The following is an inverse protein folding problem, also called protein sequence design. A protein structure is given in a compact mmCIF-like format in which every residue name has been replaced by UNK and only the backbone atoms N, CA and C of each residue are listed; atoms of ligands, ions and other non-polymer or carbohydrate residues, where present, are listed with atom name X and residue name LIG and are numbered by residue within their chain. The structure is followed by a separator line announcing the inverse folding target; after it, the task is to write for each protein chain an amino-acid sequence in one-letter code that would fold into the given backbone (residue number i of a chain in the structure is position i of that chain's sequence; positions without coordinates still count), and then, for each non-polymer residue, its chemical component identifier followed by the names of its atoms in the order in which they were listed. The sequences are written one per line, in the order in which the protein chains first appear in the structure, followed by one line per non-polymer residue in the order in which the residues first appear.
data_IF_741524383473
#
_entry.id   IF_741524383473
#
_cell.length_a   1.000
_cell.length_b   1.000
_cell.length_c   1.000
_cell.angle_alpha   90.00
_cell.angle_beta   90.00
_cell.angle_gamma   90.00
#
_symmetry.space_group_name_H-M   'P 1'
#
loop_
_entity.id
_entity.type
_entity.pdbx_description
1 polymer ?
#
# COMPACT_ATOMS: atom_id res chain seq x y z
N UNK A 1 -44.07 -22.69 3.09
CA UNK A 1 -45.68 -23.37 3.56
C UNK A 1 -45.32 -23.83 5.03
N UNK A 2 -45.47 -23.34 5.60
CA UNK A 2 -45.50 -24.17 7.51
C UNK A 2 -46.36 -24.43 7.78
N UNK A 3 -46.37 -25.58 8.74
CA UNK A 3 -47.86 -26.42 9.13
C UNK A 3 -48.75 -26.04 9.57
N UNK A 4 -48.72 -24.76 9.77
CA UNK A 4 -49.49 -24.18 10.48
C UNK A 4 -51.04 -23.16 9.51
N UNK A 5 -50.42 -23.60 7.92
CA UNK A 5 -51.50 -22.98 6.94
C UNK A 5 -52.77 -23.04 6.85
N UNK A 6 -52.48 -24.91 7.19
CA UNK A 6 -53.39 -25.74 7.42
C UNK A 6 -54.73 -25.70 7.73
N UNK A 7 -54.45 -25.64 9.53
CA UNK A 7 -55.18 -25.27 10.89
C UNK A 7 -55.35 -23.27 11.58
N UNK A 8 -56.81 -23.82 11.65
CA UNK A 8 -56.82 -21.86 11.94
C UNK A 8 -56.23 -21.65 13.73
N UNK A 9 -55.66 -23.01 14.43
CA UNK A 9 -54.99 -23.22 15.94
C UNK A 9 -55.15 -24.77 15.87
N UNK A 10 -53.73 -25.32 16.33
CA UNK A 10 -53.17 -26.72 16.56
C UNK A 10 -52.91 -26.89 17.58
N UNK A 11 -53.69 -27.21 18.32
CA UNK A 11 -53.61 -27.48 20.16
C UNK A 11 -53.17 -29.39 20.63
N UNK A 12 -52.49 -29.36 21.47
CA UNK A 12 -52.78 -31.09 21.97
C UNK A 12 -52.77 -30.92 23.05
N UNK A 13 -52.73 -32.15 24.05
CA UNK A 13 -52.53 -32.50 25.40
C UNK A 13 -51.38 -33.42 25.66
N UNK A 14 -50.56 -32.46 26.50
CA UNK A 14 -49.30 -32.68 26.90
C UNK A 14 -48.89 -33.27 28.43
N UNK A 15 -47.94 -33.76 28.68
CA UNK A 15 -47.29 -34.03 30.08
C UNK A 15 -45.92 -33.44 30.12
N UNK A 16 -45.94 -32.69 30.53
CA UNK A 16 -44.85 -31.80 30.90
C UNK A 16 -44.19 -31.89 32.02
N UNK A 17 -43.15 -32.30 32.07
CA UNK A 17 -41.80 -32.23 32.82
C UNK A 17 -40.82 -30.77 33.11
N UNK A 18 -41.31 -30.00 34.36
CA UNK A 18 -39.90 -28.86 34.84
C UNK A 18 -38.48 -29.50 34.78
N UNK A 19 -38.60 -30.46 35.75
CA UNK A 19 -37.29 -30.77 36.59
C UNK A 19 -37.71 -32.44 36.23
N UNK A 20 -36.28 -33.33 36.05
CA UNK A 20 -36.41 -34.72 36.64
C UNK A 20 -37.15 -34.75 37.95
N UNK A 21 -37.25 -34.39 38.83
CA UNK A 21 -37.34 -34.71 40.23
C UNK A 21 -39.04 -33.87 40.41
N UNK A 22 -39.68 -33.39 39.23
CA UNK A 22 -41.02 -33.29 39.41
C UNK A 22 -41.95 -34.00 38.81
N UNK A 23 -42.77 -34.43 39.46
CA UNK A 23 -44.18 -35.39 38.48
C UNK A 23 -44.72 -34.29 37.16
N UNK A 24 -44.85 -35.00 36.20
CA UNK A 24 -45.33 -34.44 35.45
C UNK A 24 -46.60 -33.70 35.21
N UNK A 25 -46.80 -32.76 34.78
CA UNK A 25 -48.29 -32.14 34.88
C UNK A 25 -48.79 -32.08 33.49
N UNK A 26 -50.17 -32.25 33.32
CA UNK A 26 -51.10 -32.55 32.13
C UNK A 26 -50.95 -31.05 31.70
N UNK A 27 -50.38 -30.51 30.31
CA UNK A 27 -50.56 -28.71 29.91
C UNK A 27 -51.35 -28.97 28.31
N UNK A 28 -51.46 -27.91 27.88
CA UNK A 28 -51.91 -27.79 26.65
C UNK A 28 -51.27 -27.12 26.16
N UNK A 29 -50.65 -27.76 24.99
CA UNK A 29 -49.79 -27.54 23.78
C UNK A 29 -49.89 -26.87 22.76
N UNK A 30 -50.25 -25.28 22.43
CA UNK A 30 -50.48 -25.28 21.84
C UNK A 30 -49.40 -24.58 20.93
N UNK A 31 -49.32 -24.64 19.65
CA UNK A 31 -48.38 -24.53 18.15
C UNK A 31 -48.82 -23.16 17.55
N UNK A 32 -47.46 -22.65 18.14
CA UNK A 32 -47.99 -21.11 16.84
C UNK A 32 -46.80 -21.06 16.01
N UNK A 33 -46.26 -19.87 15.37
CA UNK A 33 -45.72 -19.57 14.26
C UNK A 33 -44.11 -20.33 14.41
N UNK A 34 -43.53 -20.20 15.50
CA UNK A 34 -42.10 -20.76 15.81
C UNK A 34 -41.79 -21.17 17.03
N UNK A 35 -42.78 -21.18 17.89
CA UNK A 35 -42.96 -21.26 19.34
C UNK A 35 -43.69 -22.51 19.70
N UNK A 36 -43.17 -23.37 20.51
CA UNK A 36 -44.61 -23.70 21.39
C UNK A 36 -44.82 -23.49 23.22
N UNK A 37 -46.27 -23.16 22.92
CA UNK A 37 -46.49 -22.44 24.28
C UNK A 37 -47.33 -23.40 24.98
N UNK A 38 -46.67 -23.94 26.38
CA UNK A 38 -47.45 -24.63 27.09
C UNK A 38 -48.17 -24.07 28.57
N UNK A 39 -49.63 -24.23 28.45
CA UNK A 39 -50.30 -23.66 29.31
C UNK A 39 -51.38 -24.74 30.55
N UNK A 40 -51.38 -24.40 31.29
CA UNK A 40 -51.85 -25.24 32.40
C UNK A 40 -54.16 -25.43 31.31
N UNK A 41 -54.39 -25.80 32.12
CA UNK A 41 -55.82 -26.18 32.16
C UNK A 41 -57.12 -24.69 32.07
N UNK A 42 -56.57 -24.21 32.66
CA UNK A 42 -57.13 -22.66 32.80
C UNK A 42 -56.53 -21.34 31.44
N UNK A 43 -55.67 -22.44 30.58
CA UNK A 43 -55.02 -21.71 29.61
C UNK A 43 -54.06 -20.54 30.35
N UNK A 44 -53.92 -20.22 31.46
CA UNK A 44 -52.63 -19.73 31.83
C UNK A 44 -51.23 -20.66 31.24
N UNK A 45 -50.52 -19.24 30.49
CA UNK A 45 -48.95 -19.89 29.94
C UNK A 45 -48.30 -20.24 31.43
N UNK A 46 -47.76 -21.21 30.95
CA UNK A 46 -46.10 -21.85 31.94
C UNK A 46 -45.19 -21.25 31.19
N UNK A 47 -44.92 -22.17 30.46
CA UNK A 47 -43.52 -21.66 29.43
C UNK A 47 -43.60 -21.78 27.90
N UNK A 48 -42.83 -21.01 27.17
CA UNK A 48 -42.52 -21.11 25.85
C UNK A 48 -41.28 -22.03 25.18
N UNK A 49 -41.45 -23.05 24.29
CA UNK A 49 -40.08 -23.36 23.87
C UNK A 49 -39.96 -23.06 22.63
N UNK A 50 -38.97 -22.61 22.10
CA UNK A 50 -38.05 -22.55 20.34
C UNK A 50 -38.70 -23.85 19.77
N UNK A 51 -39.47 -23.50 18.82
CA UNK A 51 -39.36 -25.32 17.77
C UNK A 51 -38.37 -25.50 17.46
N UNK A 52 -37.38 -24.64 16.90
CA UNK A 52 -36.52 -24.88 16.22
C UNK A 52 -34.82 -25.20 17.03
N UNK A 53 -35.15 -25.26 18.50
CA UNK A 53 -34.51 -25.76 19.26
C UNK A 53 -34.71 -26.90 20.07
N UNK A 54 -36.07 -27.04 20.12
CA UNK A 54 -36.09 -28.61 20.43
C UNK A 54 -35.92 -29.90 20.17
N UNK A 55 -35.94 -30.82 20.41
CA UNK A 55 -34.76 -32.27 20.18
C UNK A 55 -36.42 -32.93 20.65
N UNK A 56 -36.32 -34.23 19.78
CA UNK A 56 -36.83 -35.63 19.77
C UNK A 56 -35.99 -36.46 20.64
N UNK A 57 -36.73 -36.82 21.54
CA UNK A 57 -35.92 -37.89 22.90
C UNK A 57 -36.40 -39.32 22.17
N UNK A 58 -37.66 -39.30 21.96
CA UNK A 58 -38.07 -40.79 21.80
C UNK A 58 -39.59 -40.91 20.99
N UNK A 59 -39.50 -41.91 20.01
CA UNK A 59 -41.02 -41.87 19.39
C UNK A 59 -41.47 -43.35 19.37
N UNK A 60 -42.70 -43.25 19.88
CA UNK A 60 -43.16 -45.03 19.93
C UNK A 60 -44.99 -44.49 19.47
N UNK A 61 -44.97 -44.92 18.01
CA UNK A 61 -46.88 -44.39 17.55
C UNK A 61 -46.81 -43.21 17.19
N UNK A 62 -48.09 -42.97 17.65
CA UNK A 62 -48.61 -41.41 18.15
C UNK A 62 -47.70 -40.47 19.22
N UNK A 63 -46.88 -41.05 20.41
CA UNK A 63 -45.86 -40.46 21.43
C UNK A 63 -44.99 -40.30 20.95
N UNK A 64 -44.92 -38.92 21.26
CA UNK A 64 -43.18 -38.55 21.38
C UNK A 64 -43.23 -37.52 22.59
N UNK A 65 -41.72 -37.76 22.95
CA UNK A 65 -41.21 -36.99 23.75
C UNK A 65 -40.13 -35.81 23.76
N UNK A 66 -40.21 -34.96 23.52
CA UNK A 66 -39.62 -33.75 23.25
C UNK A 66 -38.63 -33.02 24.37
N UNK A 67 -37.51 -32.10 24.02
CA UNK A 67 -36.63 -31.59 25.21
C UNK A 67 -36.13 -30.39 24.85
N UNK A 68 -36.49 -28.88 25.38
CA UNK A 68 -35.70 -28.05 24.51
C UNK A 68 -34.01 -27.97 25.18
N UNK A 69 -33.68 -28.85 26.04
CA UNK A 69 -32.28 -28.34 25.88
C UNK A 69 -31.25 -29.42 25.95
N UNK A 70 -30.17 -30.13 25.87
CA UNK A 70 -29.48 -30.87 25.55
C UNK A 70 -29.19 -31.82 26.66
N UNK A 71 -29.47 -32.01 27.37
CA UNK A 71 -29.25 -32.81 28.45
C UNK A 71 -30.54 -33.74 29.51
N UNK A 72 -31.98 -33.30 28.80
CA UNK A 72 -33.47 -34.15 28.65
C UNK A 72 -33.37 -33.48 30.30
N UNK A 73 -33.41 -32.51 30.82
CA UNK A 73 -34.20 -32.07 31.69
C UNK A 73 -35.46 -31.75 31.79
N UNK A 74 -35.98 -30.65 30.96
CA UNK A 74 -36.78 -30.24 30.39
C UNK A 74 -37.77 -31.48 29.86
N UNK A 75 -38.67 -32.12 29.79
CA UNK A 75 -39.66 -33.01 29.04
C UNK A 75 -41.17 -32.76 28.84
N UNK A 76 -41.32 -32.78 27.82
CA UNK A 76 -42.54 -32.70 27.05
C UNK A 76 -42.95 -34.03 26.09
N UNK A 77 -43.77 -34.31 27.10
CA UNK A 77 -44.35 -36.27 26.12
C UNK A 77 -45.87 -35.41 25.37
N UNK A 78 -46.21 -35.43 24.11
CA UNK A 78 -47.06 -35.61 22.76
C UNK A 78 -47.83 -36.62 22.84
N UNK A 79 -48.63 -37.07 22.60
CA UNK A 79 -49.56 -38.41 22.21
C UNK A 79 -50.55 -37.94 21.24
N UNK A 80 -49.76 -37.26 19.90
CA UNK A 80 -51.05 -36.33 18.98
C UNK A 80 -50.12 -36.58 17.74
N UNK A 81 -50.59 -37.34 16.67
CA UNK A 81 -50.00 -37.79 15.26
C UNK A 81 -49.65 -36.61 14.70
N UNK A 82 -50.96 -35.06 15.03
CA UNK A 82 -50.69 -34.50 13.74
C UNK A 82 -49.99 -33.17 14.41
N UNK A 83 -49.83 -33.16 15.57
CA UNK A 83 -49.10 -32.04 16.41
C UNK A 83 -47.16 -32.71 16.57
N UNK A 84 -47.01 -33.67 16.40
CA UNK A 84 -45.73 -34.48 16.40
C UNK A 84 -45.50 -34.38 15.09
N UNK A 85 -46.07 -34.15 14.21
CA UNK A 85 -45.63 -34.19 12.65
C UNK A 85 -45.22 -32.70 12.27
N UNK A 86 -46.33 -31.92 12.33
CA UNK A 86 -45.95 -30.51 12.43
C UNK A 86 -44.91 -29.83 13.38
N UNK A 87 -44.58 -30.44 14.39
CA UNK A 87 -42.49 -30.06 14.85
C UNK A 87 -41.80 -30.62 14.37
N UNK A 88 -42.20 -32.17 13.37
CA UNK A 88 -41.38 -32.55 12.95
C UNK A 88 -40.42 -32.13 11.77
N UNK A 89 -41.71 -31.07 11.05
CA UNK A 89 -42.04 -30.26 10.18
C UNK A 89 -41.04 -29.32 10.19
N UNK A 90 -41.20 -28.07 11.22
CA UNK A 90 -40.25 -27.07 11.53
C UNK A 90 -39.12 -27.32 12.19
N UNK A 91 -38.90 -28.39 12.76
CA UNK A 91 -37.19 -28.71 13.31
C UNK A 91 -36.66 -29.08 11.99
N UNK A 92 -36.92 -29.96 11.32
CA UNK A 92 -36.46 -30.01 9.82
C UNK A 92 -35.87 -29.05 8.80
N UNK A 93 -36.52 -28.02 8.77
CA UNK A 93 -36.45 -26.69 7.98
C UNK A 93 -35.45 -26.54 8.70
N UNK A 94 -35.06 -25.68 10.01
CA UNK A 94 -34.24 -25.20 10.71
C UNK A 94 -32.36 -25.63 10.83
N UNK A 95 -33.03 -27.10 10.59
CA UNK A 95 -31.38 -27.69 10.72
C UNK A 95 -30.96 -27.57 8.93
N UNK A 96 -31.60 -27.40 8.08
CA UNK A 96 -31.23 -26.88 6.69
C UNK A 96 -30.41 -25.88 6.61
N UNK A 97 -30.19 -24.98 7.25
CA UNK A 97 -29.65 -24.01 7.77
C UNK A 97 -28.48 -23.79 8.22
N UNK A 98 -27.73 -24.80 7.22
CA UNK A 98 -26.10 -24.96 7.50
C UNK A 98 -25.85 -25.06 6.31
N UNK A 99 -24.69 -23.18 6.56
CA UNK A 99 -23.92 -22.67 5.47
C UNK A 99 -23.71 -23.48 4.51
N UNK A 100 -23.58 -23.91 3.32
CA UNK A 100 -23.48 -24.44 2.27
C UNK A 100 -22.69 -23.52 1.10
N UNK A 101 -21.44 -22.94 0.87
CA UNK A 101 -20.79 -22.50 -0.31
C UNK A 101 -19.50 -22.72 0.14
N UNK A 102 -18.36 -23.57 0.28
CA UNK A 102 -16.61 -23.57 0.29
C UNK A 102 -16.33 -23.23 -0.79
N UNK A 103 -17.13 -22.93 -1.83
CA UNK A 103 -16.32 -22.17 -3.04
C UNK A 103 -16.16 -21.34 -3.12
N UNK A 104 -16.95 -20.53 -2.53
CA UNK A 104 -16.86 -18.92 -2.80
C UNK A 104 -15.76 -18.30 -1.67
N UNK A 105 -15.35 -19.23 -0.57
CA UNK A 105 -14.07 -18.67 0.04
C UNK A 105 -12.76 -18.82 -1.08
N UNK A 106 -12.79 -19.96 -1.83
CA UNK A 106 -11.63 -19.73 -2.44
C UNK A 106 -11.85 -19.02 -3.68
N UNK A 107 -12.76 -18.19 -4.28
CA UNK A 107 -13.14 -17.70 -5.42
C UNK A 107 -12.47 -16.01 -4.29
N UNK A 108 -13.08 -15.75 -3.25
CA UNK A 108 -12.62 -14.28 -2.35
C UNK A 108 -10.98 -14.67 -2.14
N UNK A 109 -10.75 -15.31 -1.96
CA UNK A 109 -8.94 -15.81 -1.06
C UNK A 109 -8.10 -15.73 -3.22
N UNK A 110 -8.79 -16.30 -4.10
CA UNK A 110 -8.11 -16.06 -5.58
C UNK A 110 -8.32 -14.40 -5.74
N UNK A 111 -9.23 -14.04 -5.32
CA UNK A 111 -9.83 -12.73 -5.84
C UNK A 111 -8.15 -11.62 -4.84
N UNK A 112 -8.51 -12.18 -3.75
CA UNK A 112 -6.99 -11.28 -3.12
C UNK A 112 -6.01 -11.36 -3.51
N UNK A 113 -5.39 -12.67 -3.54
CA UNK A 113 -4.07 -12.82 -4.35
C UNK A 113 -3.74 -12.00 -5.47
N UNK A 114 -4.88 -12.34 -6.39
CA UNK A 114 -4.51 -11.21 -7.66
C UNK A 114 -4.78 -10.23 -7.64
N UNK A 115 -5.20 -9.72 -6.58
CA UNK A 115 -5.35 -7.90 -6.55
C UNK A 115 -3.80 -7.93 -6.03
N UNK A 116 -3.55 -8.50 -4.82
CA UNK A 116 -2.07 -8.26 -4.00
C UNK A 116 -0.96 -8.43 -5.47
N UNK A 117 -0.88 -9.32 -6.34
CA UNK A 117 -0.60 -9.55 -6.95
C UNK A 117 0.07 -8.78 -7.84
N UNK A 118 -1.31 -7.95 -8.28
CA UNK A 118 -1.53 -7.25 -9.09
C UNK A 118 -1.04 -5.67 -8.59
N UNK A 119 -1.07 -5.45 -7.77
CA UNK A 119 0.04 -4.18 -6.82
C UNK A 119 0.79 -4.42 -7.03
N UNK A 120 1.47 -5.65 -6.66
CA UNK A 120 2.96 -6.17 -6.50
C UNK A 120 3.70 -5.82 -7.56
N UNK A 121 3.15 -5.84 -8.70
CA UNK A 121 3.92 -5.49 -10.10
C UNK A 121 3.59 -4.16 -10.46
N UNK A 122 2.90 -3.85 -9.87
CA UNK A 122 2.28 -1.82 -10.70
C UNK A 122 3.02 -1.16 -9.67
N UNK A 123 2.96 -1.50 -8.49
CA UNK A 123 3.93 -0.36 -7.42
C UNK A 123 4.87 0.17 -7.70
N UNK A 124 5.74 -0.37 -8.29
CA UNK A 124 7.36 -0.01 -8.24
C UNK A 124 7.38 1.28 -9.70
N UNK A 125 6.23 0.74 -10.99
CA UNK A 125 6.66 2.00 -12.29
C UNK A 125 5.71 2.42 -11.61
N UNK A 126 4.33 2.99 -10.83
CA UNK A 126 3.53 3.90 -10.27
C UNK A 126 4.39 5.33 -9.36
N UNK A 127 5.15 4.39 -8.63
CA UNK A 127 5.74 4.79 -7.77
C UNK A 127 6.88 5.65 -8.31
N UNK A 128 7.70 5.50 -9.29
CA UNK A 128 8.74 6.01 -9.78
C UNK A 128 8.23 7.10 -10.87
N UNK A 129 7.04 6.58 -11.29
CA UNK A 129 6.60 7.68 -12.30
C UNK A 129 5.77 9.39 -11.21
N UNK A 130 5.12 8.87 -10.26
CA UNK A 130 4.76 9.60 -9.53
C UNK A 130 5.89 10.46 -8.47
N UNK A 131 6.95 9.98 -8.49
CA UNK A 131 8.56 10.60 -7.95
C UNK A 131 9.09 11.47 -8.75
N UNK A 132 9.28 11.48 -9.80
CA UNK A 132 9.42 12.23 -10.98
C UNK A 132 8.67 13.05 -11.38
N UNK A 133 7.64 12.80 -11.44
CA UNK A 133 6.32 14.29 -11.38
C UNK A 133 6.70 15.25 -10.48
N UNK A 134 6.80 14.51 -8.60
CA UNK A 134 6.26 15.48 -7.96
C UNK A 134 8.01 15.92 -7.40
N UNK A 135 8.99 15.68 -8.49
CA UNK A 135 10.59 16.06 -8.07
C UNK A 135 10.54 17.41 -9.09
N UNK A 136 10.62 19.11 -8.79
CA UNK A 136 10.49 19.86 -9.44
C UNK A 136 11.91 19.95 -9.18
N UNK A 137 12.48 21.22 -9.81
CA UNK A 137 13.98 21.52 -10.48
C UNK A 137 15.07 22.02 -9.32
N UNK A 138 14.04 22.64 -8.23
CA UNK A 138 14.97 22.99 -6.70
C UNK A 138 15.37 21.50 -6.02
N UNK A 139 14.36 20.48 -6.05
CA UNK A 139 14.32 19.15 -5.51
C UNK A 139 15.42 18.78 -6.23
N UNK A 140 15.19 18.53 -7.32
CA UNK A 140 16.16 18.00 -8.32
C UNK A 140 17.59 18.53 -7.94
N UNK A 141 17.79 19.65 -7.67
CA UNK A 141 19.17 20.42 -7.48
C UNK A 141 19.47 19.74 -6.08
N UNK A 142 19.16 19.94 -5.00
CA UNK A 142 18.81 19.14 -3.67
C UNK A 142 19.73 17.90 -3.90
N UNK A 143 18.88 17.11 -4.60
CA UNK A 143 18.90 15.62 -4.61
C UNK A 143 20.59 15.85 -5.56
N UNK A 144 20.79 16.18 -6.28
CA UNK A 144 22.12 16.01 -6.88
C UNK A 144 23.36 16.61 -6.32
N UNK A 145 23.02 17.98 -5.57
CA UNK A 145 24.48 18.67 -4.18
C UNK A 145 24.11 17.48 -3.36
N UNK A 146 23.15 16.86 -2.88
CA UNK A 146 23.70 15.90 -1.48
C UNK A 146 24.15 14.52 -2.17
N UNK A 147 23.78 13.64 -3.19
CA UNK A 147 24.47 12.89 -3.97
C UNK A 147 26.27 13.27 -4.04
N UNK A 148 26.25 14.67 -4.74
CA UNK A 148 27.78 14.75 -4.85
C UNK A 148 28.50 15.29 -3.43
N UNK A 149 28.02 15.46 -2.26
CA UNK A 149 28.42 15.34 -1.24
C UNK A 149 28.90 14.23 -0.64
N UNK A 150 28.28 13.08 -0.57
CA UNK A 150 28.14 11.91 -0.20
C UNK A 150 29.61 11.42 -0.98
N UNK A 151 29.67 11.58 -2.56
CA UNK A 151 31.42 11.21 -3.00
C UNK A 151 32.88 11.24 -2.44
N UNK A 152 32.49 11.88 -1.29
CA UNK A 152 33.70 12.57 -0.38
C UNK A 152 35.38 12.87 -1.47
N UNK A 153 34.34 13.69 -2.30
CA UNK A 153 35.33 14.44 -3.40
C UNK A 153 35.80 15.37 -2.79
N UNK A 154 37.26 15.53 -3.05
CA UNK A 154 37.97 17.27 -2.56
C UNK A 154 37.51 17.97 -3.75
N UNK A 155 36.88 19.08 -3.29
CA UNK A 155 36.20 20.02 -3.73
C UNK A 155 37.11 21.13 -3.96
N UNK A 156 37.58 21.75 -4.79
CA UNK A 156 38.33 22.80 -4.97
C UNK A 156 37.23 24.07 -4.65
N UNK A 157 38.11 24.82 -3.72
CA UNK A 157 37.68 25.94 -2.84
C UNK A 157 38.48 27.02 -2.84
N UNK A 158 38.19 28.39 -3.01
CA UNK A 158 38.90 29.48 -2.88
C UNK A 158 38.41 30.83 -2.69
N UNK A 159 38.21 31.84 -2.15
CA UNK A 159 37.36 33.16 -1.89
C UNK A 159 37.42 33.88 -3.19
N UNK A 160 38.51 33.22 -4.64
CA UNK A 160 38.72 34.20 -5.64
C UNK A 160 38.21 33.75 -6.72
N UNK A 161 38.38 32.42 -6.35
CA UNK A 161 37.69 31.27 -7.78
C UNK A 161 36.44 31.39 -7.72
N UNK A 162 35.60 30.60 -6.47
CA UNK A 162 34.57 30.91 -6.19
C UNK A 162 33.88 32.32 -6.50
N UNK A 163 34.36 33.12 -6.38
CA UNK A 163 33.77 34.60 -7.21
C UNK A 163 33.99 34.30 -8.60
N UNK A 164 34.33 34.17 -8.55
CA UNK A 164 34.73 34.01 -10.47
C UNK A 164 33.62 32.87 -10.92
N UNK A 165 33.55 31.43 -10.07
CA UNK A 165 32.84 30.65 -10.54
C UNK A 165 31.10 30.95 -10.49
N UNK A 166 30.75 31.71 -9.75
CA UNK A 166 29.64 32.09 -9.41
C UNK A 166 29.02 33.73 -10.62
N UNK A 167 30.37 34.55 -10.83
CA UNK A 167 30.27 34.89 -11.64
C UNK A 167 29.92 34.55 -12.93
N UNK A 168 30.24 33.72 -13.45
CA UNK A 168 30.15 32.92 -14.64
C UNK A 168 29.00 32.24 -14.54
N UNK A 169 28.59 31.34 -13.67
CA UNK A 169 27.45 31.03 -13.28
C UNK A 169 25.86 31.49 -13.36
N UNK A 170 26.14 33.01 -12.81
CA UNK A 170 25.08 34.00 -13.02
C UNK A 170 24.95 34.46 -14.25
N UNK A 171 25.71 34.46 -15.51
CA UNK A 171 26.21 34.97 -16.69
C UNK A 171 25.59 33.57 -18.26
N UNK A 172 26.49 32.68 -17.79
CA UNK A 172 26.32 31.50 -18.58
C UNK A 172 24.91 30.45 -18.83
N UNK A 173 24.14 30.69 -17.16
CA UNK A 173 23.34 30.28 -16.44
C UNK A 173 22.21 30.93 -15.65
N UNK A 174 21.55 32.11 -16.93
CA UNK A 174 20.66 33.49 -15.76
C UNK A 174 19.56 32.49 -15.33
N UNK A 175 19.29 31.36 -16.08
CA UNK A 175 17.89 30.81 -15.41
C UNK A 175 18.17 29.60 -14.42
N UNK A 176 19.52 29.68 -13.92
CA UNK A 176 19.69 29.06 -12.47
C UNK A 176 19.63 27.68 -12.78
N UNK A 177 19.69 26.73 -13.86
CA UNK A 177 19.31 25.57 -14.87
C UNK A 177 20.72 24.53 -14.28
N UNK A 178 22.02 25.48 -14.43
CA UNK A 178 23.05 24.50 -14.06
C UNK A 178 23.77 24.85 -13.00
N UNK A 179 24.72 23.87 -12.35
CA UNK A 179 25.21 24.43 -11.13
C UNK A 179 26.28 24.24 -11.44
N UNK A 180 27.99 24.56 -11.25
CA UNK A 180 29.08 23.76 -11.49
C UNK A 180 29.81 23.50 -9.92
N UNK A 181 30.39 22.42 -10.00
CA UNK A 181 31.71 21.79 -9.01
C UNK A 181 32.46 21.62 -9.36
N UNK A 182 33.58 22.06 -9.26
CA UNK A 182 35.13 21.33 -9.47
C UNK A 182 35.55 20.35 -8.55
N UNK A 183 36.22 19.53 -9.05
CA UNK A 183 37.32 18.79 -7.94
C UNK A 183 38.15 18.42 -8.49
N UNK A 184 39.27 18.26 -7.42
CA UNK A 184 40.48 18.01 -7.74
C UNK A 184 40.92 16.61 -8.21
N UNK A 185 40.19 15.88 -7.92
CA UNK A 185 40.63 14.42 -8.74
C UNK A 185 40.33 14.40 -10.41
N UNK A 186 41.09 13.35 -11.11
CA UNK A 186 41.04 13.29 -12.26
C UNK A 186 40.11 12.65 -13.11
N UNK A 187 38.83 12.82 -12.34
CA UNK A 187 37.62 12.30 -12.58
C UNK A 187 36.89 12.82 -13.68
N UNK A 188 36.63 11.89 -15.03
CA UNK A 188 35.65 12.75 -15.84
C UNK A 188 34.76 13.38 -15.38
N UNK A 189 34.11 14.23 -15.98
CA UNK A 189 33.03 15.48 -15.94
C UNK A 189 31.61 14.66 -16.07
N UNK A 190 30.24 14.60 -14.79
CA UNK A 190 29.74 14.52 -14.89
C UNK A 190 28.15 14.99 -14.39
N UNK A 191 27.54 14.91 -15.16
CA UNK A 191 25.92 15.43 -14.49
C UNK A 191 25.17 14.51 -13.29
N UNK A 192 24.94 15.09 -12.40
CA UNK A 192 24.10 15.24 -11.36
C UNK A 192 22.46 15.50 -11.36
N UNK A 193 21.43 14.87 -10.78
CA UNK A 193 19.83 15.53 -10.66
C UNK A 193 20.22 17.08 -10.86
N UNK A 194 19.25 17.70 -11.11
CA UNK A 194 18.93 19.32 -11.14
C UNK A 194 19.98 19.86 -11.74
N UNK A 195 20.90 19.87 -12.91
CA UNK A 195 21.58 20.47 -13.39
C UNK A 195 22.83 20.42 -12.77
N UNK A 196 23.18 19.39 -11.52
CA UNK A 196 24.11 20.17 -11.13
C UNK A 196 25.69 18.96 -11.44
N UNK A 197 26.48 19.50 -12.38
CA UNK A 197 27.72 19.52 -12.87
C UNK A 197 29.19 19.45 -12.12
N UNK A 198 29.74 18.21 -12.46
CA UNK A 198 30.69 18.40 -11.94
C UNK A 198 32.03 17.57 -12.80
N UNK A 199 33.02 18.54 -13.02
CA UNK A 199 34.34 18.64 -13.54
C UNK A 199 35.54 18.62 -12.58
N UNK A 200 36.42 17.64 -13.30
CA UNK A 200 37.30 17.57 -12.72
C UNK A 200 38.17 17.84 -13.49
N UNK A 201 39.85 18.55 -12.33
CA UNK A 201 40.71 19.80 -12.53
C UNK A 201 41.38 19.88 -13.78
N UNK A 202 41.62 18.71 -14.41
CA UNK A 202 42.10 18.15 -15.43
C UNK A 202 41.56 18.68 -16.54
N UNK A 203 40.18 18.36 -16.80
CA UNK A 203 39.16 18.55 -17.68
C UNK A 203 39.19 20.10 -17.72
N UNK A 204 39.36 21.26 -16.37
CA UNK A 204 39.20 22.46 -16.37
C UNK A 204 40.22 22.94 -17.12
N UNK A 205 41.41 22.44 -16.80
CA UNK A 205 42.90 23.36 -17.35
C UNK A 205 42.57 22.94 -19.04
N UNK A 206 42.38 21.96 -19.38
CA UNK A 206 42.47 21.49 -21.06
C UNK A 206 41.28 22.81 -21.49
N UNK A 207 40.06 22.99 -21.18
CA UNK A 207 39.62 24.06 -21.93
C UNK A 207 40.25 25.66 -21.51
N UNK A 208 40.37 25.94 -23.50
CA UNK A 208 40.93 26.99 -23.87
C UNK A 208 40.37 28.44 -23.09
N UNK A 209 38.91 28.61 -23.53
CA UNK A 209 37.90 29.69 -23.24
C UNK A 209 37.24 29.28 -21.76
N UNK A 210 36.20 30.65 -21.61
CA UNK A 210 34.73 30.62 -20.59
C UNK A 210 33.67 30.03 -21.65
N UNK A 211 33.48 30.23 -22.73
CA UNK A 211 32.65 29.91 -23.62
C UNK A 211 32.80 28.01 -23.77
N UNK A 212 34.26 27.17 -24.02
CA UNK A 212 34.10 25.86 -24.35
C UNK A 212 33.62 25.45 -22.65
N UNK A 213 33.89 25.58 -21.48
CA UNK A 213 33.14 25.61 -20.67
C UNK A 213 31.52 25.59 -20.19
N UNK A 214 31.20 26.29 -20.58
CA UNK A 214 29.51 27.11 -21.20
C UNK A 214 29.04 25.54 -21.91
N UNK A 215 29.68 25.27 -22.76
CA UNK A 215 29.27 24.19 -24.05
C UNK A 215 29.07 23.09 -23.63
N UNK A 216 30.33 22.83 -22.94
CA UNK A 216 30.40 21.58 -22.29
C UNK A 216 29.48 21.41 -21.02
N UNK A 217 29.37 22.92 -20.51
CA UNK A 217 28.17 22.33 -19.31
C UNK A 217 27.30 22.14 -19.72
N UNK A 218 26.53 22.76 -20.84
CA UNK A 218 25.46 22.64 -20.96
C UNK A 218 24.84 21.14 -21.85
N UNK A 219 25.74 20.47 -22.68
CA UNK A 219 25.75 19.31 -23.14
C UNK A 219 25.65 18.11 -21.97
N UNK A 220 26.61 18.37 -20.44
CA UNK A 220 26.36 17.75 -19.62
C UNK A 220 25.16 17.98 -19.00
N UNK A 221 24.72 19.00 -18.91
CA UNK A 221 23.33 19.31 -18.11
C UNK A 221 22.25 18.51 -18.16
N UNK A 222 22.29 18.44 -20.10
CA UNK A 222 21.10 17.70 -20.74
C UNK A 222 20.88 16.44 -20.06
N UNK A 223 22.04 15.85 -19.52
CA UNK A 223 22.01 14.24 -18.78
C UNK A 223 21.36 14.28 -17.68
N UNK A 224 21.18 15.69 -16.91
CA UNK A 224 20.56 15.19 -15.44
C UNK A 224 19.11 14.61 -15.13
N UNK A 225 18.33 14.36 -16.51
CA UNK A 225 17.20 14.11 -16.12
C UNK A 225 17.10 12.37 -16.77
N UNK A 226 17.75 12.09 -17.40
CA UNK A 226 18.38 10.46 -17.16
C UNK A 226 18.88 10.07 -16.13
N UNK A 227 19.70 11.21 -15.49
CA UNK A 227 20.92 10.41 -14.10
C UNK A 227 20.01 10.43 -13.11
N UNK A 228 18.70 11.41 -13.03
CA UNK A 228 17.24 10.93 -11.93
C UNK A 228 16.53 10.35 -11.96
N UNK A 229 16.20 9.64 -13.84
CA UNK A 229 15.70 8.22 -13.97
C UNK A 229 16.20 6.84 -13.46
N UNK A 230 17.48 7.26 -13.75
CA UNK A 230 18.34 6.34 -13.26
C UNK A 230 18.67 5.68 -11.74
N UNK A 231 18.71 7.28 -10.66
CA UNK A 231 18.45 7.17 -9.50
C UNK A 231 17.56 6.52 -9.06
N UNK A 232 16.09 7.12 -9.24
CA UNK A 232 14.67 6.57 -9.24
C UNK A 232 14.71 4.84 -9.37
N UNK A 233 15.45 4.60 -10.68
CA UNK A 233 15.04 3.08 -11.04
C UNK A 233 15.50 2.10 -10.43
N UNK A 234 17.04 2.43 -9.83
CA UNK A 234 17.61 1.80 -8.81
C UNK A 234 17.60 2.04 -7.33
N UNK A 235 16.24 2.43 -7.22
CA UNK A 235 15.62 2.42 -5.91
C UNK A 235 14.58 1.48 -5.75
N UNK A 236 14.25 1.46 -4.15
CA UNK A 236 13.86 0.16 -3.78
C UNK A 236 12.14 0.91 -3.57
N UNK A 237 11.34 0.12 -4.02
CA UNK A 237 9.53 0.93 -3.66
C UNK A 237 9.57 1.64 -2.47
N UNK A 238 10.18 0.87 -1.51
CA UNK A 238 9.87 1.57 -0.18
C UNK A 238 10.74 3.10 0.28
N UNK A 239 12.02 2.59 -0.33
CA UNK A 239 12.89 4.25 -0.67
C UNK A 239 11.91 5.54 -1.34
N UNK A 240 11.17 4.49 -2.78
CA UNK A 240 10.39 6.10 -3.25
C UNK A 240 9.39 5.93 -2.75
N UNK A 241 8.57 5.44 -1.76
CA UNK A 241 7.15 5.87 -1.16
C UNK A 241 7.47 6.84 0.06
N UNK A 242 8.96 6.55 1.03
CA UNK A 242 9.63 7.39 2.09
C UNK A 242 9.98 9.05 1.51
N UNK A 243 10.34 8.68 0.02
CA UNK A 243 10.51 9.96 -0.69
C UNK A 243 9.49 10.99 -1.19
N UNK A 244 8.77 10.09 -1.85
CA UNK A 244 6.84 10.88 -1.77
C UNK A 244 6.59 11.61 -0.76
N UNK A 245 6.63 11.03 0.39
CA UNK A 245 5.99 11.15 1.94
C UNK A 245 6.84 11.93 2.86
N UNK A 246 8.18 12.12 2.21
CA UNK A 246 9.22 12.59 3.51
C UNK A 246 10.12 13.81 2.18
N UNK A 247 9.91 13.90 1.09
CA UNK A 247 10.62 14.42 0.27
C UNK A 247 12.16 14.24 0.34
N UNK A 248 12.81 12.83 1.34
CA UNK A 248 14.32 13.11 1.50
C UNK A 248 14.10 11.39 0.95
N UNK A 249 15.40 10.77 0.50
CA UNK A 249 16.30 9.75 0.52
C UNK A 249 17.15 9.25 1.55
N UNK A 250 17.88 7.87 1.60
CA UNK A 250 18.36 7.45 2.54
C UNK A 250 19.95 8.16 1.93
N UNK A 251 20.75 8.60 2.77
CA UNK A 251 21.98 8.75 2.30
C UNK A 251 23.33 7.94 1.61
N UNK A 252 22.82 6.53 2.33
CA UNK A 252 23.38 4.83 1.60
C UNK A 252 23.03 4.60 0.09
N UNK A 253 21.76 5.32 -0.08
CA UNK A 253 20.85 5.41 -1.42
C UNK A 253 21.51 6.32 -2.41
N UNK A 254 21.43 7.38 -1.76
CA UNK A 254 22.43 8.49 -2.80
C UNK A 254 24.05 8.71 -2.81
N UNK A 255 24.69 7.80 -2.01
CA UNK A 255 26.11 7.56 -2.13
C UNK A 255 26.37 6.44 -3.19
N UNK A 256 25.33 5.32 -2.98
CA UNK A 256 25.11 4.39 -3.88
C UNK A 256 24.65 4.70 -5.49
N UNK A 257 24.15 5.68 -5.42
CA UNK A 257 23.98 6.29 -6.76
C UNK A 257 24.81 7.09 -7.44
N UNK A 258 25.40 8.02 -6.53
CA UNK A 258 26.42 8.91 -6.92
C UNK A 258 27.61 7.95 -7.35
N UNK A 259 28.18 6.82 -6.48
CA UNK A 259 29.40 5.96 -7.82
C UNK A 259 28.70 5.43 -8.46
N UNK A 260 27.50 5.41 -8.95
CA UNK A 260 27.19 4.50 -10.04
C UNK A 260 27.24 5.48 -11.17
N UNK A 261 26.62 6.58 -10.67
CA UNK A 261 27.08 7.94 -12.35
C UNK A 261 28.32 8.04 -12.33
N UNK A 262 29.17 8.31 -11.59
CA UNK A 262 30.79 8.42 -11.19
C UNK A 262 31.14 7.23 -12.27
N UNK A 263 30.79 6.31 -12.40
CA UNK A 263 31.67 4.86 -13.21
C UNK A 263 30.94 4.72 -14.16
N UNK A 264 29.94 5.56 -14.95
CA UNK A 264 28.72 4.96 -15.90
C UNK A 264 29.21 6.88 -16.88
N UNK A 265 28.73 6.30 -17.88
CA UNK A 265 28.58 7.15 -19.48
C UNK A 265 29.61 8.35 -19.79
N UNK A 266 30.22 7.90 -20.43
CA UNK A 266 31.40 8.90 -21.57
C UNK A 266 30.32 9.89 -22.36
N UNK A 267 30.65 10.96 -22.73
CA UNK A 267 29.72 11.93 -23.09
C UNK A 267 29.93 11.43 -24.64
N UNK A 268 28.95 11.32 -25.38
CA UNK A 268 28.50 11.45 -27.11
C UNK A 268 27.46 12.63 -27.32
N UNK A 269 28.55 13.36 -28.19
CA UNK A 269 28.03 14.48 -28.85
C UNK A 269 27.42 15.56 -28.64
N UNK A 270 28.35 16.63 -28.59
CA UNK A 270 27.92 17.81 -28.11
C UNK A 270 26.79 18.83 -28.90
N UNK A 271 26.19 19.58 -28.03
CA UNK A 271 24.95 20.56 -28.67
C UNK A 271 25.21 21.31 -28.99
N UNK A 272 24.86 22.46 -29.81
CA UNK A 272 25.00 23.41 -30.28
C UNK A 272 25.12 24.51 -29.45
N UNK A 273 25.93 25.23 -28.41
CA UNK A 273 25.78 26.24 -27.80
C UNK A 273 26.10 27.67 -28.23
N UNK A 274 25.17 28.80 -28.15
CA UNK A 274 25.40 29.71 -28.57
C UNK A 274 26.06 30.87 -27.64
N UNK A 275 27.14 31.35 -28.03
CA UNK A 275 27.93 31.95 -26.94
C UNK A 275 27.07 33.88 -27.14
N UNK A 276 27.11 34.07 -25.80
CA UNK A 276 26.25 35.65 -25.31
C UNK A 276 26.71 36.50 -26.19
N UNK A 277 26.52 37.32 -26.70
CA UNK A 277 27.44 38.78 -27.09
C UNK A 277 27.99 39.70 -26.15
N UNK A 278 28.50 39.20 -24.81
CA UNK A 278 29.15 39.57 -23.85
C UNK A 278 29.97 38.74 -23.65
N UNK A 279 31.49 38.99 -23.08
CA UNK A 279 32.50 37.51 -23.01
C UNK A 279 31.94 37.10 -21.21
N UNK A 280 32.00 36.10 -20.95
CA UNK A 280 31.36 35.62 -19.68
C UNK A 280 31.91 35.42 -18.55
N UNK A 281 33.31 36.03 -18.54
CA UNK A 281 34.31 36.53 -17.71
C UNK A 281 35.95 37.06 -18.62
N UNK A 282 36.54 37.95 -17.77
CA UNK A 282 37.59 38.30 -17.87
C UNK A 282 38.72 37.51 -17.77
N UNK A 283 39.94 37.67 -18.70
CA UNK A 283 40.82 36.66 -18.72
C UNK A 283 41.41 36.25 -17.54
N UNK A 284 41.58 37.30 -16.36
CA UNK A 284 42.44 37.47 -15.11
C UNK A 284 41.40 36.67 -14.34
N UNK A 285 40.09 36.63 -14.86
CA UNK A 285 38.80 35.30 -13.82
C UNK A 285 39.00 34.29 -14.56
N UNK A 286 39.11 33.70 -15.48
CA UNK A 286 39.00 32.75 -15.86
C UNK A 286 40.20 32.17 -15.82
N UNK A 287 41.85 32.59 -15.57
CA UNK A 287 42.67 32.34 -15.14
C UNK A 287 42.12 31.58 -13.87
N UNK A 288 41.48 32.57 -12.83
CA UNK A 288 41.34 32.51 -11.65
C UNK A 288 41.05 31.12 -11.17
N UNK A 289 39.93 30.96 -12.16
CA UNK A 289 38.84 29.94 -12.19
C UNK A 289 39.73 28.83 -12.37
N UNK A 290 40.13 28.51 -13.37
CA UNK A 290 41.28 27.83 -13.65
C UNK A 290 42.13 27.03 -13.20
N UNK A 291 42.62 27.69 -12.02
CA UNK A 291 43.52 27.42 -11.31
C UNK A 291 42.91 27.12 -9.85
N UNK A 292 41.35 27.08 -9.38
CA UNK A 292 40.58 26.94 -8.22
C UNK A 292 41.35 25.75 -7.84
N UNK A 293 41.72 24.39 -8.08
CA UNK A 293 42.30 23.60 -7.51
C UNK A 293 44.14 23.26 -7.14
N UNK A 294 44.45 24.39 -7.49
CA UNK A 294 45.93 24.44 -7.10
C UNK A 294 46.15 25.62 -6.16
N UNK A 295 45.35 26.31 -6.00
CA UNK A 295 45.06 27.20 -4.38
C UNK A 295 44.99 26.12 -3.34
#
# INVERSE_FOLDING_TARGET
MTAIDKYTRLEALGQWSESPDLPPREVVVSFENTTLVLSDMNENPLCHWAMAATSRLTLDGAKAVYTPDTEGFETLEINDAEMVEAIAQVSRAAITIKSRTPWLRWVFMAFLITGITAIFYAAPSLLRDQAVRMTGPESARKLGTDMVATLDADMCRGLKADAARELFQSRAFPDGGTSLVFVRNQRPARAFPGGVVVIGNAALQSMQSPDELAEFSIALSAQSEATMMQLFDASSPRELFDYITSGKLSEERLAQAARSISTGFEIGDIGNYTPPDQPLLRDQDWRTLQNICLE
#
